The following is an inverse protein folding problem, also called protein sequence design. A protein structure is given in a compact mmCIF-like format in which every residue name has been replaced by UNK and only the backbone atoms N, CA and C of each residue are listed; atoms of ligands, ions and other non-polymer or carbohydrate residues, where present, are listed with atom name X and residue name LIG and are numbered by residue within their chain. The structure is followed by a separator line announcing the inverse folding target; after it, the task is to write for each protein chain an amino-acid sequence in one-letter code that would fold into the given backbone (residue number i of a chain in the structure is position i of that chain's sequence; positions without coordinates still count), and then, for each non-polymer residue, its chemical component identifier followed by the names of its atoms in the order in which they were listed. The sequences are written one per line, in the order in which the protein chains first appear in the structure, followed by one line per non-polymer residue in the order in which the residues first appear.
data_IF_331401238407
#
_entry.id   IF_331401238407
#
_cell.length_a   1.000
_cell.length_b   1.000
_cell.length_c   1.000
_cell.angle_alpha   90.00
_cell.angle_beta   90.00
_cell.angle_gamma   90.00
#
_symmetry.space_group_name_H-M   'P 1'
#
loop_
_entity.id
_entity.type
_entity.pdbx_description
1 polymer ?
#
# COMPACT_ATOMS: atom_id res chain seq x y z
N UNK A 1 -9.08 -16.21 -14.62
CA UNK A 1 -8.88 -15.38 -13.19
C UNK A 1 -9.04 -15.66 -11.97
N UNK A 2 -8.58 -15.62 -11.22
CA UNK A 2 -8.68 -16.15 -9.86
C UNK A 2 -10.16 -16.09 -9.28
N UNK A 3 -10.46 -16.84 -8.95
CA UNK A 3 -12.32 -16.97 -8.47
C UNK A 3 -12.28 -16.03 -6.72
N UNK A 4 -12.94 -15.40 -6.86
CA UNK A 4 -13.47 -14.67 -5.12
C UNK A 4 -13.44 -15.25 -4.42
N UNK A 5 -13.15 -16.73 -4.11
CA UNK A 5 -13.11 -17.39 -2.79
C UNK A 5 -11.31 -17.60 -2.97
N UNK A 6 -10.52 -17.56 -3.60
CA UNK A 6 -9.30 -17.28 -3.42
C UNK A 6 -8.32 -15.98 -2.60
N UNK A 7 -9.42 -14.89 -3.64
CA UNK A 7 -8.99 -13.32 -3.23
C UNK A 7 -9.87 -13.15 -1.65
N UNK A 8 -11.07 -13.84 -1.35
CA UNK A 8 -11.69 -13.55 0.21
C UNK A 8 -10.37 -14.67 0.80
N UNK A 9 -9.83 -15.46 0.84
CA UNK A 9 -9.11 -16.12 1.85
C UNK A 9 -7.67 -15.56 1.88
N UNK A 10 -7.18 -15.08 0.52
CA UNK A 10 -5.85 -13.89 0.84
C UNK A 10 -6.31 -12.51 1.81
N UNK A 11 -7.07 -11.48 1.63
CA UNK A 11 -7.57 -10.71 1.94
C UNK A 11 -7.93 -10.85 3.54
N UNK A 12 -8.61 -11.92 4.03
CA UNK A 12 -8.84 -12.73 5.14
C UNK A 12 -7.31 -12.80 5.66
N UNK A 13 -6.26 -13.47 5.33
CA UNK A 13 -5.00 -13.51 5.96
C UNK A 13 -4.16 -12.38 6.04
N UNK A 14 -4.54 -11.71 5.78
CA UNK A 14 -3.81 -10.14 5.31
C UNK A 14 -4.22 -9.29 6.59
N UNK A 15 -5.74 -9.48 6.83
CA UNK A 15 -6.36 -8.66 7.28
C UNK A 15 -6.98 -7.32 6.88
N UNK A 16 -7.34 -7.73 5.89
CA UNK A 16 -7.59 -6.99 4.78
C UNK A 16 -9.40 -7.23 3.78
N UNK A 17 -10.41 -8.04 4.54
CA UNK A 17 -11.32 -8.42 4.34
C UNK A 17 -12.44 -7.61 4.26
N UNK A 18 -12.28 -6.53 4.58
CA UNK A 18 -13.35 -5.07 4.34
C UNK A 18 -13.26 -4.98 2.95
N UNK A 19 -12.30 -4.89 2.21
CA UNK A 19 -12.35 -4.48 1.26
C UNK A 19 -13.71 -5.03 -0.04
N UNK A 20 -14.25 -6.19 0.32
CA UNK A 20 -15.60 -6.95 -0.15
C UNK A 20 -16.55 -6.48 0.66
N UNK A 21 -16.50 -5.60 1.63
CA UNK A 21 -17.65 -5.28 2.34
C UNK A 21 -19.49 -5.23 1.59
N UNK A 22 -18.68 -4.12 -0.08
CA UNK A 22 -19.81 -3.83 -0.47
C UNK A 22 -19.76 -4.58 -1.66
N UNK A 23 -19.15 -5.60 -1.77
CA UNK A 23 -18.93 -6.79 -2.82
C UNK A 23 -20.41 -7.08 -3.71
N UNK A 24 -21.36 -7.35 -3.05
CA UNK A 24 -22.59 -7.79 -3.63
C UNK A 24 -23.61 -6.95 -4.03
N UNK A 25 -23.27 -5.37 -3.62
CA UNK A 25 -24.22 -3.67 -3.64
C UNK A 25 -23.31 -3.63 -5.33
N UNK A 26 -22.59 -3.85 -5.60
CA UNK A 26 -21.61 -3.23 -6.77
C UNK A 26 -22.20 -4.33 -8.21
N UNK A 27 -22.19 -3.13 -8.96
CA UNK A 27 -22.76 -4.10 -10.26
C UNK A 27 -21.55 -5.01 -10.79
N UNK A 28 -22.06 -5.94 -11.73
CA UNK A 28 -20.88 -7.36 -12.46
C UNK A 28 -19.81 -6.26 -12.61
N UNK A 29 -20.15 -5.61 -13.62
CA UNK A 29 -19.12 -4.72 -13.99
C UNK A 29 -17.40 -4.24 -13.26
N UNK A 30 -17.90 -3.68 -12.10
CA UNK A 30 -17.68 -2.93 -11.02
C UNK A 30 -17.20 -3.69 -9.98
N UNK A 31 -17.59 -5.10 -10.35
CA UNK A 31 -17.25 -6.30 -8.91
C UNK A 31 -15.85 -6.76 -9.65
N UNK A 32 -15.93 -7.30 -11.26
CA UNK A 32 -14.62 -7.58 -12.28
C UNK A 32 -13.48 -6.95 -11.62
N UNK A 33 -13.44 -5.26 -12.17
CA UNK A 33 -13.03 -4.44 -11.91
C UNK A 33 -12.14 -4.30 -10.53
N UNK A 34 -12.84 -4.54 -9.96
CA UNK A 34 -12.45 -4.84 -8.08
C UNK A 34 -12.03 -5.58 -7.61
N UNK A 35 -11.92 -6.99 -8.25
CA UNK A 35 -11.63 -8.00 -7.82
C UNK A 35 -10.11 -8.09 -8.82
N UNK A 36 -9.71 -7.28 -10.04
CA UNK A 36 -8.77 -7.37 -10.92
C UNK A 36 -7.54 -6.09 -9.99
N UNK A 37 -8.29 -5.17 -9.37
CA UNK A 37 -7.30 -4.11 -8.70
C UNK A 37 -6.77 -4.85 -7.68
N UNK A 38 -7.68 -6.00 -6.17
CA UNK A 38 -7.04 -6.74 -5.71
C UNK A 38 -6.18 -7.32 -5.65
N UNK A 39 -6.18 -8.23 -7.64
CA UNK A 39 -4.99 -9.06 -7.71
C UNK A 39 -3.49 -8.09 -8.09
N UNK A 40 -4.21 -6.77 -8.02
CA UNK A 40 -2.67 -5.99 -8.46
C UNK A 40 -1.91 -5.57 -7.27
N UNK A 41 -2.57 -6.16 -6.31
CA UNK A 41 -1.95 -5.48 -4.80
C UNK A 41 -0.97 -6.93 -3.90
N UNK A 42 0.48 -6.34 -3.81
CA UNK A 42 1.07 -7.10 -3.14
C UNK A 42 1.27 -7.04 -1.90
N UNK A 43 0.20 -7.74 -0.81
CA UNK A 43 -0.13 -7.70 -0.09
C UNK A 43 0.92 -8.26 1.62
N UNK A 44 1.57 -9.09 1.56
CA UNK A 44 3.19 -9.18 1.83
C UNK A 44 3.74 -8.16 1.59
N UNK A 45 4.26 -7.25 0.81
CA UNK A 45 4.96 -6.18 0.63
C UNK A 45 4.15 -4.91 1.12
N UNK A 46 3.13 -5.28 1.41
CA UNK A 46 2.12 -3.85 2.05
C UNK A 46 2.41 -3.86 3.36
N UNK A 47 2.23 -5.12 3.92
CA UNK A 47 1.97 -5.13 5.91
C UNK A 47 3.99 -4.93 5.74
N UNK A 48 4.60 -5.08 5.04
CA UNK A 48 6.49 -4.85 5.55
C UNK A 48 6.25 -3.14 5.25
N UNK A 49 5.51 -2.26 4.54
CA UNK A 49 5.52 -1.25 4.28
C UNK A 49 5.10 -0.38 5.57
N UNK A 50 3.68 -1.02 5.93
CA UNK A 50 2.41 -0.61 6.99
C UNK A 50 3.78 -0.45 7.99
N UNK A 51 4.49 -1.43 9.06
CA UNK A 51 5.07 -1.52 9.79
C UNK A 51 6.56 -0.88 10.00
N UNK A 52 6.66 -0.76 8.56
CA UNK A 52 7.98 0.34 8.50
C UNK A 52 8.08 1.83 8.35
N UNK A 53 7.02 2.26 7.88
CA UNK A 53 6.55 3.78 7.56
C UNK A 53 5.12 4.14 8.02
N UNK A 54 4.60 3.59 9.10
CA UNK A 54 3.03 3.75 9.29
C UNK A 54 3.28 3.64 11.24
N UNK A 55 3.81 2.24 11.36
CA UNK A 55 3.87 2.24 12.77
C UNK A 55 5.18 2.76 13.18
N UNK A 56 6.31 2.30 12.94
CA UNK A 56 7.82 3.05 12.99
C UNK A 56 8.08 3.66 11.97
N UNK A 57 7.72 4.38 11.71
CA UNK A 57 8.05 6.03 10.95
C UNK A 57 9.77 6.37 11.16
N UNK A 58 10.36 6.38 10.66
CA UNK A 58 11.82 6.80 10.33
C UNK A 58 11.74 8.14 10.91
N UNK A 59 12.51 8.25 12.21
CA UNK A 59 12.80 9.63 12.74
C UNK A 59 13.44 10.69 11.79
N UNK A 60 13.23 11.36 11.14
CA UNK A 60 13.94 12.27 10.42
C UNK A 60 14.56 13.21 11.01
N UNK A 61 15.80 12.90 12.01
CA UNK A 61 16.33 13.63 12.41
C UNK A 61 17.06 15.32 11.45
N UNK A 62 16.40 16.18 11.37
CA UNK A 62 16.48 17.08 10.95
C UNK A 62 17.57 18.46 11.24
N UNK A 63 18.42 18.47 10.95
CA UNK A 63 19.46 19.66 11.60
C UNK A 63 19.17 20.61 11.93
N UNK A 64 19.28 20.80 12.98
CA UNK A 64 19.40 22.65 13.87
C UNK A 64 19.88 23.44 12.89
N UNK A 65 20.63 23.42 12.12
CA UNK A 65 22.09 23.81 11.75
C UNK A 65 21.74 23.68 10.16
N UNK A 66 21.30 24.31 9.15
CA UNK A 66 21.20 24.14 7.77
C UNK A 66 22.45 25.27 7.08
N UNK A 67 23.19 24.88 7.11
CA UNK A 67 24.20 25.40 6.21
C UNK A 67 23.71 25.23 5.02
N UNK A 68 24.47 26.82 3.92
CA UNK A 68 24.58 26.59 2.42
C UNK A 68 25.27 25.71 1.88
N UNK A 69 25.38 24.64 0.89
CA UNK A 69 26.57 23.97 0.09
C UNK A 69 27.85 25.17 -0.08
N UNK A 70 28.69 24.32 0.14
CA UNK A 70 30.18 24.83 -0.56
C UNK A 70 30.34 25.37 -1.90
N UNK A 71 30.83 26.97 -2.12
CA UNK A 71 30.59 27.39 -3.54
C UNK A 71 32.14 26.68 -3.91
N UNK A 72 31.99 25.97 -5.08
CA UNK A 72 33.13 25.91 -5.85
C UNK A 72 32.90 27.05 -6.84
N UNK A 73 34.27 27.67 -6.90
CA UNK A 73 34.60 28.69 -8.35
C UNK A 73 34.09 28.08 -9.25
N UNK A 74 33.43 28.95 -10.12
CA UNK A 74 33.32 28.98 -11.72
C UNK A 74 34.84 29.13 -12.44
N UNK A 75 35.84 28.55 -13.29
CA UNK A 75 36.44 28.96 -13.44
C UNK A 75 36.53 29.61 -15.27
#
# INVERSE_FOLDING_TARGET
MAEIGEIRKKLEAHGQSHLLAFYEELPSEHRELLLEQIQGINFDQLEGWIERYVRRPPRLEVPQDIQPPETVPNG
#
